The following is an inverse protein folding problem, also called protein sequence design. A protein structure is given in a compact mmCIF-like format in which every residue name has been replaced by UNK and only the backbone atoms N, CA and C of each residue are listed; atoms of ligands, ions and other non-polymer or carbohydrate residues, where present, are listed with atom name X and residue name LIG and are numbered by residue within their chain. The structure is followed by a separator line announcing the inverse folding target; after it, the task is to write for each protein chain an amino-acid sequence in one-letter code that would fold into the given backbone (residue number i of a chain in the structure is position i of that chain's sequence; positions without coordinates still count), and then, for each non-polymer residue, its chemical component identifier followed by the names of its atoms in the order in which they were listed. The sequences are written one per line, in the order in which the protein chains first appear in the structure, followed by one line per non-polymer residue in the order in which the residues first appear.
data_IF_716670537794
#
_entry.id   IF_716670537794
#
_cell.length_a   1.000
_cell.length_b   1.000
_cell.length_c   1.000
_cell.angle_alpha   90.00
_cell.angle_beta   90.00
_cell.angle_gamma   90.00
#
_symmetry.space_group_name_H-M   'P 1'
#
loop_
_entity.id
_entity.type
_entity.pdbx_description
1 polymer ?
#
# COMPACT_ATOMS: atom_id res chain seq x y z
N UNK A 1 -10.49 9.08 -20.43
CA UNK A 1 -9.51 9.77 -20.32
C UNK A 1 -8.71 10.07 -21.73
N UNK A 2 -7.79 8.55 -21.89
CA UNK A 2 -7.21 8.65 -22.81
C UNK A 2 -7.79 8.99 -24.53
N UNK A 3 -8.41 8.35 -24.56
CA UNK A 3 -9.34 8.22 -25.94
C UNK A 3 -10.57 9.52 -26.17
N UNK A 4 -11.17 10.09 -25.09
CA UNK A 4 -12.17 10.30 -25.38
C UNK A 4 -11.94 12.24 -24.59
N UNK A 5 -10.52 12.23 -23.85
CA UNK A 5 -10.20 13.39 -23.29
C UNK A 5 -11.25 13.49 -21.68
N UNK A 6 -11.93 12.78 -21.61
CA UNK A 6 -13.00 12.89 -20.26
C UNK A 6 -12.65 11.29 -19.22
N UNK A 7 -13.02 11.66 -18.03
CA UNK A 7 -12.56 12.78 -17.25
C UNK A 7 -11.14 13.68 -17.21
N UNK A 8 -11.42 14.63 -17.05
CA UNK A 8 -10.15 15.68 -16.88
C UNK A 8 -9.03 15.41 -15.71
N UNK A 9 -9.68 14.99 -14.83
CA UNK A 9 -8.31 14.25 -13.68
C UNK A 9 -8.98 12.81 -13.56
N UNK A 10 -7.88 11.83 -13.29
CA UNK A 10 -7.77 11.03 -12.22
C UNK A 10 -6.86 11.25 -10.96
N UNK A 11 -7.84 11.49 -10.02
CA UNK A 11 -6.73 11.96 -8.55
C UNK A 11 -6.01 11.20 -8.19
N UNK A 12 -6.19 9.39 -8.15
CA UNK A 12 -5.46 8.23 -8.13
C UNK A 12 -5.43 7.18 -9.32
N UNK A 13 -4.61 7.01 -10.04
CA UNK A 13 -4.39 5.90 -10.70
C UNK A 13 -3.08 4.98 -10.73
N UNK A 14 -3.48 3.83 -10.49
CA UNK A 14 -2.28 3.26 -10.00
C UNK A 14 -2.10 2.56 -11.94
N UNK A 15 -0.69 2.80 -12.06
CA UNK A 15 -0.36 3.10 -13.23
C UNK A 15 0.46 1.45 -13.74
N UNK A 16 0.77 0.89 -13.01
CA UNK A 16 1.74 -0.36 -13.47
C UNK A 16 1.21 -0.93 -14.67
N UNK A 17 -0.14 -1.51 -14.73
CA UNK A 17 -1.04 -2.15 -15.66
C UNK A 17 -1.00 -1.16 -16.99
N UNK A 18 -1.03 -0.13 -17.38
CA UNK A 18 -0.95 0.87 -18.09
C UNK A 18 0.02 1.97 -18.65
N UNK A 19 0.96 1.99 -17.84
CA UNK A 19 2.06 2.44 -18.55
C UNK A 19 1.87 2.71 -19.72
N UNK A 20 2.54 2.42 -20.55
CA UNK A 20 2.52 2.29 -21.96
C UNK A 20 1.44 3.01 -22.36
N UNK A 21 0.49 2.81 -22.75
CA UNK A 21 -0.65 3.56 -22.98
C UNK A 21 -0.93 4.77 -22.36
N UNK A 22 -0.61 5.06 -20.77
CA UNK A 22 -0.40 6.59 -20.42
C UNK A 22 0.54 7.62 -20.85
N UNK A 23 2.01 6.60 -21.09
CA UNK A 23 3.15 7.50 -21.82
C UNK A 23 2.97 7.71 -23.47
N UNK A 24 2.05 7.34 -24.03
CA UNK A 24 1.84 7.23 -25.69
C UNK A 24 0.91 8.61 -24.89
N UNK A 25 0.07 8.54 -24.52
CA UNK A 25 -1.27 9.64 -24.43
C UNK A 25 -0.23 10.54 -23.96
N UNK A 26 0.92 10.61 -22.73
CA UNK A 26 1.42 12.01 -23.36
C UNK A 26 2.14 12.79 -24.19
N UNK A 27 2.71 11.52 -25.02
CA UNK A 27 4.10 11.67 -25.89
C UNK A 27 3.35 12.48 -26.73
N UNK A 28 1.66 12.20 -27.23
CA UNK A 28 0.24 12.59 -27.92
C UNK A 28 0.42 13.83 -27.44
N UNK A 29 0.44 14.73 -26.50
CA UNK A 29 -0.35 15.68 -25.68
C UNK A 29 -1.40 15.63 -25.48
N UNK A 30 -2.09 14.37 -24.87
CA UNK A 30 -3.24 14.22 -24.70
C UNK A 30 -3.74 14.29 -23.54
N UNK A 31 -2.42 13.72 -22.41
CA UNK A 31 -2.37 13.62 -21.04
C UNK A 31 -1.41 13.93 -20.45
N UNK A 32 -1.33 14.57 -19.03
CA UNK A 32 -0.07 15.05 -17.87
C UNK A 32 0.43 14.05 -17.01
N UNK A 33 1.11 13.77 -16.73
CA UNK A 33 1.26 13.03 -15.54
C UNK A 33 1.59 14.47 -14.15
N UNK A 34 0.34 14.53 -13.73
CA UNK A 34 0.08 15.92 -12.81
C UNK A 34 0.51 16.00 -11.52
N UNK A 35 1.53 14.49 -10.43
CA UNK A 35 1.93 14.56 -9.39
C UNK A 35 1.93 13.32 -8.97
N UNK A 36 2.40 12.52 -7.87
CA UNK A 36 2.31 11.65 -7.15
C UNK A 36 1.48 11.52 -6.06
N UNK A 37 -0.11 10.98 -6.09
CA UNK A 37 -0.54 10.44 -5.39
C UNK A 37 -0.55 10.34 -4.10
N UNK A 38 0.07 9.06 -4.05
CA UNK A 38 0.87 8.27 -3.20
C UNK A 38 2.19 8.56 -3.05
N UNK A 39 2.75 9.82 -2.52
CA UNK A 39 4.38 10.08 -2.29
C UNK A 39 5.30 8.90 -2.68
N UNK A 40 5.07 8.00 -1.82
CA UNK A 40 5.52 6.41 -1.73
C UNK A 40 5.39 5.52 -2.63
N UNK A 41 4.17 5.65 -3.45
CA UNK A 41 3.59 4.82 -3.79
C UNK A 41 2.89 3.81 -3.09
N UNK A 42 1.89 3.01 -3.88
CA UNK A 42 1.59 2.04 -3.23
C UNK A 42 2.41 1.26 -2.45
N UNK A 43 2.71 0.28 -1.48
CA UNK A 43 3.38 -0.39 -0.63
C UNK A 43 2.97 -2.27 -0.43
N UNK A 44 3.61 -2.91 -0.60
CA UNK A 44 3.04 -4.28 -0.44
C UNK A 44 4.37 -4.95 0.42
N UNK A 45 4.25 -5.94 1.23
CA UNK A 45 5.25 -6.94 1.63
C UNK A 45 5.00 -7.60 2.74
N UNK A 46 5.69 -8.19 3.25
CA UNK A 46 5.34 -9.01 4.67
C UNK A 46 5.34 -8.17 5.74
N UNK A 47 4.22 -8.24 6.99
CA UNK A 47 4.30 -7.51 7.98
C UNK A 47 4.39 -8.12 9.52
N UNK A 48 4.68 -7.50 10.42
CA UNK A 48 4.50 -7.75 12.17
C UNK A 48 4.25 -6.49 12.64
N UNK A 49 3.10 -6.87 13.46
CA UNK A 49 2.89 -6.07 14.80
C UNK A 49 4.11 -5.11 14.86
N UNK A 50 3.97 -3.97 15.26
CA UNK A 50 5.02 -3.00 16.11
C UNK A 50 5.05 -3.26 17.41
N UNK A 51 3.99 -3.52 18.49
CA UNK A 51 4.46 -3.91 19.79
C UNK A 51 5.05 -5.04 19.87
N UNK A 52 4.76 -6.24 19.00
CA UNK A 52 5.63 -7.22 18.80
C UNK A 52 7.57 -6.66 18.42
N UNK A 53 7.54 -5.91 17.37
CA UNK A 53 8.83 -5.83 17.15
C UNK A 53 9.41 -4.53 18.17
N UNK A 54 8.39 -4.01 19.17
CA UNK A 54 8.99 -3.48 20.48
C UNK A 54 9.50 -4.33 21.54
N UNK A 55 9.07 -5.68 21.55
CA UNK A 55 9.78 -6.91 22.26
C UNK A 55 10.66 -7.44 21.72
N UNK A 56 10.73 -7.47 20.42
CA UNK A 56 11.80 -8.24 19.53
C UNK A 56 12.17 -7.33 18.44
N UNK A 57 13.26 -6.68 18.49
CA UNK A 57 13.50 -5.73 17.51
C UNK A 57 13.98 -6.13 16.32
N UNK A 58 14.44 -7.28 16.29
CA UNK A 58 15.00 -8.66 15.45
C UNK A 58 13.93 -8.58 14.35
N UNK A 59 12.84 -8.98 14.61
CA UNK A 59 11.26 -9.13 13.69
C UNK A 59 11.02 -7.79 12.26
N UNK A 60 12.14 -7.05 12.61
CA UNK A 60 12.35 -6.18 11.40
C UNK A 60 12.96 -7.05 10.11
N UNK A 61 13.03 -7.39 10.43
CA UNK A 61 13.89 -8.58 8.89
C UNK A 61 13.35 -10.23 8.89
N UNK A 62 13.29 -10.77 7.78
CA UNK A 62 12.90 -12.06 7.93
C UNK A 62 13.90 -12.62 8.64
N UNK A 63 15.31 -12.91 8.71
CA UNK A 63 15.90 -13.47 9.74
C UNK A 63 15.58 -13.27 11.00
N UNK A 64 15.17 -12.57 11.47
CA UNK A 64 14.72 -12.72 12.85
C UNK A 64 12.98 -13.18 12.81
N UNK A 65 12.49 -12.72 12.09
CA UNK A 65 11.53 -13.79 12.22
C UNK A 65 11.46 -14.96 12.19
N UNK A 66 12.39 -15.49 11.28
CA UNK A 66 12.62 -17.32 11.10
C UNK A 66 13.42 -17.92 12.73
N UNK A 67 14.13 -16.78 12.97
CA UNK A 67 14.74 -17.37 14.43
C UNK A 67 13.56 -17.51 15.74
N UNK A 68 12.44 -16.51 15.39
CA UNK A 68 11.55 -15.97 16.03
C UNK A 68 10.49 -17.18 16.17
N UNK A 69 10.10 -18.11 14.85
CA UNK A 69 8.96 -18.25 13.79
C UNK A 69 7.51 -19.07 15.11
N UNK A 70 8.70 -19.60 16.33
CA UNK A 70 7.49 -19.83 17.26
C UNK A 70 6.48 -19.17 17.89
N UNK A 71 6.90 -17.74 17.59
CA UNK A 71 5.67 -16.87 18.32
C UNK A 71 4.31 -16.44 17.13
N UNK A 72 4.86 -17.08 16.27
CA UNK A 72 3.72 -17.35 15.43
C UNK A 72 2.68 -18.46 14.81
N UNK A 73 2.04 -18.52 16.21
CA UNK A 73 0.87 -19.79 16.66
C UNK A 73 0.30 -20.06 14.96
N UNK A 74 0.03 -21.27 14.46
CA UNK A 74 -1.00 -21.57 13.59
C UNK A 74 -2.21 -21.80 13.96
N UNK A 75 -3.34 -21.31 12.84
CA UNK A 75 -5.03 -21.76 13.41
C UNK A 75 -5.11 -22.77 13.65
N UNK A 76 -4.96 -23.40 12.50
CA UNK A 76 -5.38 -25.20 12.64
C UNK A 76 -4.32 -26.34 12.80
N UNK A 77 -2.72 -25.74 13.13
CA UNK A 77 -2.08 -26.88 13.15
C UNK A 77 -1.32 -26.70 14.72
N UNK A 78 -1.10 -27.31 15.51
CA UNK A 78 -0.04 -27.08 16.75
C UNK A 78 1.30 -27.21 16.42
N UNK A 79 1.69 -27.87 15.32
CA UNK A 79 2.86 -27.87 14.70
C UNK A 79 3.39 -26.97 13.92
N UNK A 80 2.86 -26.36 12.96
CA UNK A 80 3.39 -25.41 12.24
C UNK A 80 3.34 -23.75 13.05
N UNK A 81 4.16 -23.16 12.05
CA UNK A 81 3.78 -21.47 12.11
C UNK A 81 2.97 -20.75 11.08
N UNK A 82 2.15 -19.88 11.38
CA UNK A 82 1.35 -19.05 10.79
C UNK A 82 2.50 -18.15 9.77
N UNK A 83 2.29 -18.35 8.50
CA UNK A 83 1.98 -17.15 7.49
C UNK A 83 1.11 -16.50 6.23
N UNK A 84 0.19 -16.29 6.64
CA UNK A 84 -1.07 -15.38 6.52
C UNK A 84 -0.67 -14.70 4.74
N UNK A 85 -1.21 -15.46 3.99
CA UNK A 85 -0.85 -15.09 3.02
C UNK A 85 -2.08 -14.08 1.99
N UNK A 86 -1.94 -14.06 0.56
CA UNK A 86 -2.92 -13.00 0.14
C UNK A 86 -4.40 -14.07 -0.14
N UNK A 87 -5.52 -13.34 -0.56
CA UNK A 87 -6.38 -14.22 -0.75
C UNK A 87 -6.37 -15.13 -2.55
N UNK A 88 -6.97 -16.21 -2.43
CA UNK A 88 -7.11 -16.75 -3.61
C UNK A 88 -7.28 -16.20 -4.76
N UNK A 89 -7.15 -16.28 -5.81
CA UNK A 89 -6.75 -15.62 -7.05
C UNK A 89 -6.62 -14.35 -7.39
N UNK A 90 -5.85 -13.55 -6.45
CA UNK A 90 -5.25 -12.10 -6.64
C UNK A 90 -3.80 -12.05 -6.76
N UNK A 91 -3.11 -11.54 -7.86
CA UNK A 91 -1.88 -11.38 -8.06
C UNK A 91 -1.26 -11.77 -7.04
N UNK A 92 -1.35 -11.11 -5.62
CA UNK A 92 -0.36 -11.19 -4.70
C UNK A 92 -0.46 -12.70 -3.87
N UNK A 93 -1.86 -13.32 -4.33
CA UNK A 93 -1.26 -15.04 -3.65
C UNK A 93 0.14 -15.39 -4.34
N UNK A 94 -0.12 -15.15 -5.68
CA UNK A 94 1.44 -15.77 -6.28
C UNK A 94 2.49 -15.02 -6.31
N UNK A 95 2.92 -13.82 -5.83
CA UNK A 95 4.15 -13.27 -5.45
C UNK A 95 3.90 -13.62 -3.92
N UNK A 96 2.97 -13.77 -3.43
CA UNK A 96 3.63 -13.69 -1.78
C UNK A 96 3.81 -15.46 -1.48
N UNK A 97 3.13 -16.34 -2.38
CA UNK A 97 4.07 -17.71 -1.95
C UNK A 97 5.13 -17.92 -3.18
N UNK A 98 5.70 -17.53 -4.03
CA UNK A 98 7.37 -17.05 -4.44
C UNK A 98 8.17 -16.72 -3.83
N UNK A 99 7.61 -16.03 -2.63
CA UNK A 99 8.69 -15.36 -1.98
C UNK A 99 8.61 -16.25 -1.00
N UNK A 100 7.71 -16.61 -0.44
CA UNK A 100 7.70 -17.65 0.40
C UNK A 100 8.90 -18.98 0.80
N UNK A 101 8.14 -19.24 -0.77
CA UNK A 101 9.50 -20.47 -1.44
C UNK A 101 10.56 -19.55 -1.54
N UNK A 102 11.16 -18.50 -2.07
CA UNK A 102 12.44 -18.44 -1.86
C UNK A 102 12.77 -17.85 -0.92
N UNK A 103 12.27 -17.43 0.09
CA UNK A 103 13.04 -17.51 1.58
C UNK A 103 12.66 -18.70 1.97
N UNK A 104 12.36 -19.82 1.89
CA UNK A 104 12.61 -21.22 2.20
C UNK A 104 11.46 -21.26 4.05
N UNK A 105 10.52 -20.50 3.73
CA UNK A 105 10.00 -20.68 4.87
C UNK A 105 9.89 -21.91 5.61
N UNK A 106 9.14 -22.79 4.44
CA UNK A 106 8.69 -24.68 5.16
C UNK A 106 10.09 -25.13 5.31
N UNK A 107 10.97 -24.79 5.28
CA UNK A 107 12.01 -25.33 6.13
C UNK A 107 11.93 -24.84 7.39
N UNK A 108 11.59 -23.86 7.64
CA UNK A 108 11.56 -22.55 9.24
C UNK A 108 10.36 -23.21 9.91
N UNK A 109 9.60 -24.13 9.22
CA UNK A 109 8.03 -24.42 9.44
C UNK A 109 7.02 -23.98 9.59
N UNK A 110 6.96 -23.06 8.67
CA UNK A 110 5.94 -22.01 8.46
C UNK A 110 4.66 -22.73 7.58
N UNK A 111 3.71 -22.48 7.73
CA UNK A 111 2.73 -23.09 6.64
C UNK A 111 1.80 -21.66 6.19
N UNK A 112 1.33 -21.24 4.89
CA UNK A 112 0.81 -20.79 4.74
C UNK A 112 -0.86 -21.01 4.84
N UNK A 113 -1.58 -19.48 5.38
CA UNK A 113 -2.96 -19.92 5.84
C UNK A 113 -3.47 -18.50 4.69
N UNK A 114 -4.23 -19.38 4.12
CA UNK A 114 -5.37 -18.79 3.08
C UNK A 114 -6.47 -18.14 4.13
N UNK A 115 -6.36 -16.46 3.94
CA UNK A 115 -7.62 -15.40 4.52
C UNK A 115 -8.92 -16.19 4.02
N UNK A 116 -8.96 -16.05 2.85
CA UNK A 116 -10.18 -16.16 1.92
C UNK A 116 -10.77 -14.78 1.61
N UNK A 117 -10.27 -14.19 1.71
CA UNK A 117 -11.07 -12.46 1.40
C UNK A 117 -9.47 -11.61 1.88
N UNK A 118 -9.39 -10.33 1.37
CA UNK A 118 -9.20 -9.17 1.89
C UNK A 118 -9.90 -8.67 3.01
N UNK A 119 -10.86 -8.83 3.22
CA UNK A 119 -11.80 -8.48 4.94
C UNK A 119 -11.13 -9.42 5.86
N UNK A 120 -11.76 -10.72 5.56
CA UNK A 120 -11.10 -11.88 6.72
C UNK A 120 -9.46 -11.28 6.95
N UNK A 121 -8.31 -11.07 6.05
CA UNK A 121 -7.21 -10.90 6.17
C UNK A 121 -6.67 -9.94 7.02
N UNK A 122 -7.39 -8.54 6.79
CA UNK A 122 -7.53 -7.46 7.58
C UNK A 122 -8.10 -7.98 9.04
N UNK A 123 -9.11 -8.85 8.87
CA UNK A 123 -9.80 -9.50 10.51
C UNK A 123 -8.71 -10.43 11.29
N UNK A 124 -7.68 -10.57 10.99
CA UNK A 124 -6.64 -11.42 11.13
C UNK A 124 -5.38 -10.59 12.32
N UNK A 125 -4.91 -9.52 11.32
CA UNK A 125 -4.38 -8.59 11.96
C UNK A 125 -4.58 -7.68 12.82
N UNK A 126 -6.61 -7.73 12.77
CA UNK A 126 -7.19 -7.09 13.89
C UNK A 126 -6.86 -7.88 15.06
N UNK A 127 -7.66 -9.27 14.89
CA UNK A 127 -7.38 -10.10 16.15
C UNK A 127 -6.13 -10.34 16.93
N UNK A 128 -5.50 -10.39 15.67
CA UNK A 128 -3.74 -10.66 16.80
C UNK A 128 -3.66 -9.23 17.29
N UNK A 129 -3.49 -8.04 16.79
CA UNK A 129 -3.35 -6.75 17.52
C UNK A 129 -3.98 -6.62 18.68
N UNK A 130 -5.22 -6.53 18.75
CA UNK A 130 -6.01 -6.53 20.26
C UNK A 130 -6.23 -7.22 21.15
N UNK A 131 -5.50 -8.50 20.73
CA UNK A 131 -5.35 -9.93 21.84
C UNK A 131 -3.80 -9.87 21.79
N UNK A 132 -2.47 -8.87 21.84
CA UNK A 132 -1.52 -9.08 21.81
C UNK A 132 -0.95 -9.72 21.44
N UNK A 133 -1.17 -10.61 20.22
CA UNK A 133 -0.64 -12.44 20.28
C UNK A 133 -0.15 -11.93 18.32
N UNK A 134 1.50 -12.77 18.00
CA UNK A 134 2.33 -12.57 17.05
C UNK A 134 1.48 -12.65 15.98
N UNK A 135 1.61 -11.80 14.29
CA UNK A 135 0.87 -12.52 13.57
C UNK A 135 2.58 -11.75 12.33
N UNK A 136 2.27 -12.47 11.28
CA UNK A 136 3.17 -12.69 10.09
C UNK A 136 2.33 -12.93 9.09
N UNK A 137 2.44 -12.16 7.92
CA UNK A 137 1.72 -12.62 6.74
C UNK A 137 1.97 -10.88 5.59
N UNK A 138 1.45 -11.74 4.17
CA UNK A 138 1.71 -10.28 3.42
C UNK A 138 0.30 -9.32 3.83
N UNK A 139 0.72 -7.74 3.22
CA UNK A 139 -0.19 -7.24 3.04
C UNK A 139 -0.10 -5.98 2.45
N UNK A 140 -0.49 -4.92 2.01
CA UNK A 140 -0.68 -3.95 1.36
C UNK A 140 -0.82 -2.31 2.43
N UNK A 141 -0.75 -1.56 1.99
CA UNK A 141 -0.85 -0.08 1.96
C UNK A 141 -1.13 0.62 0.91
N UNK A 142 -2.20 1.73 0.89
CA UNK A 142 -2.81 2.51 2.30
C UNK A 142 -4.09 1.46 2.59
N UNK A 143 -4.14 1.53 4.04
CA UNK A 143 -5.56 0.47 4.04
C UNK A 143 -6.26 1.23 4.96
N UNK A 144 -7.50 0.81 6.31
CA UNK A 144 -7.42 1.38 7.24
C UNK A 144 -7.40 0.45 8.27
N UNK A 145 -6.79 -0.70 7.80
CA UNK A 145 -6.27 -2.21 9.23
C UNK A 145 -4.87 -1.65 9.23
N UNK A 146 -4.36 -0.92 8.20
CA UNK A 146 -2.92 -0.42 8.60
C UNK A 146 -2.71 1.15 9.27
N UNK A 147 -4.05 1.73 9.25
CA UNK A 147 -3.76 3.27 9.88
C UNK A 147 -4.43 2.77 11.25
N UNK A 148 -5.22 1.74 11.48
CA UNK A 148 -5.34 1.63 12.92
C UNK A 148 -4.60 0.97 13.82
N UNK A 149 -3.85 -0.19 13.33
CA UNK A 149 -2.58 -0.94 13.60
C UNK A 149 -1.60 -0.41 13.42
N UNK A 150 -0.80 -0.06 13.88
CA UNK A 150 0.82 -0.03 13.77
C UNK A 150 1.44 -1.26 13.02
N UNK A 151 1.82 -1.59 11.90
CA UNK A 151 2.46 -2.29 11.75
C UNK A 151 4.01 -1.83 10.80
N UNK A 152 5.02 -3.20 11.19
CA UNK A 152 6.32 -2.65 10.85
C UNK A 152 6.47 -3.75 9.38
N UNK A 153 7.04 -3.35 8.62
CA UNK A 153 7.22 -4.60 6.80
C UNK A 153 8.49 -4.72 7.64
N UNK A 154 8.65 -6.07 6.72
CA UNK A 154 9.73 -7.13 7.47
C UNK A 154 10.51 -6.96 6.44
N UNK A 155 12.06 -7.02 6.36
CA UNK A 155 12.76 -6.62 5.72
C UNK A 155 13.67 -8.32 4.88
N UNK A 156 13.62 -8.14 4.23
CA UNK A 156 13.89 -9.41 3.20
C UNK A 156 15.56 -9.18 3.56
N UNK A 157 15.94 -8.20 3.53
CA UNK A 157 17.76 -7.92 3.18
C UNK A 157 18.03 -8.17 1.85
N UNK A 158 17.44 -8.44 0.56
CA UNK A 158 17.54 -8.68 -0.53
C UNK A 158 17.77 -7.63 -1.20
N UNK A 159 17.08 -5.93 -1.15
CA UNK A 159 16.64 -4.69 -1.62
C UNK A 159 15.70 -5.02 -2.57
N UNK A 160 15.50 -4.13 -3.28
CA UNK A 160 14.30 -4.68 -4.34
C UNK A 160 14.46 -4.45 -5.95
N UNK A 161 14.63 -6.45 -6.98
CA UNK A 161 14.86 -6.37 -7.94
C UNK A 161 13.46 -6.69 -8.81
N UNK A 162 13.20 -5.17 -9.67
CA UNK A 162 12.26 -5.06 -10.38
C UNK A 162 11.77 -5.89 -11.72
N UNK A 163 13.32 -6.09 -12.11
CA UNK A 163 12.90 -6.89 -13.19
C UNK A 163 12.86 -8.60 -13.14
N UNK A 164 13.30 -9.07 -11.56
CA UNK A 164 12.84 -10.65 -10.94
C UNK A 164 11.34 -10.45 -10.78
N UNK A 165 11.02 -9.21 -9.80
CA UNK A 165 9.57 -9.38 -9.45
C UNK A 165 8.42 -9.17 -10.99
N UNK A 166 8.77 -8.64 -11.70
CA UNK A 166 8.30 -8.40 -12.78
C UNK A 166 7.99 -9.53 -13.56
N UNK A 167 9.31 -10.22 -14.23
CA UNK A 167 9.46 -11.53 -14.88
C UNK A 167 9.21 -12.57 -14.69
N UNK A 168 9.39 -12.87 -13.08
CA UNK A 168 9.32 -14.31 -12.76
C UNK A 168 8.62 -13.97 -11.41
N UNK A 169 8.56 -13.32 -10.36
CA UNK A 169 8.06 -13.46 -9.07
C UNK A 169 6.61 -13.17 -9.05
N UNK A 170 5.96 -12.34 -10.36
CA UNK A 170 4.34 -12.51 -10.24
C UNK A 170 4.24 -13.26 -11.61
N UNK A 171 4.63 -14.05 -12.02
CA UNK A 171 4.78 -15.04 -13.33
C UNK A 171 3.94 -16.54 -12.51
N UNK A 172 3.18 -16.74 -12.54
CA UNK A 172 2.48 -18.12 -12.28
C UNK A 172 3.54 -19.43 -12.31
N UNK A 173 3.87 -19.07 -13.52
CA UNK A 173 4.81 -20.65 -14.11
C UNK A 173 6.11 -20.48 -13.82
N UNK A 174 6.91 -19.46 -13.22
CA UNK A 174 8.08 -19.26 -12.42
C UNK A 174 8.43 -20.49 -11.57
N UNK A 175 9.41 -21.07 -12.25
CA UNK A 175 9.63 -22.27 -11.70
C UNK A 175 10.68 -21.80 -10.40
N UNK A 176 11.53 -20.75 -10.46
CA UNK A 176 12.79 -20.96 -9.41
C UNK A 176 12.74 -18.97 -9.22
N UNK A 177 11.67 -18.54 -8.25
CA UNK A 177 11.66 -17.11 -7.85
C UNK A 177 12.66 -16.75 -7.06
N UNK A 178 13.20 -15.50 -6.86
CA UNK A 178 14.43 -15.15 -6.26
C UNK A 178 13.67 -14.48 -4.58
N UNK A 179 14.83 -14.15 -4.09
CA UNK A 179 14.09 -13.38 -3.02
C UNK A 179 14.32 -11.97 -3.33
N UNK A 180 13.25 -10.92 -3.49
CA UNK A 180 13.14 -9.61 -3.93
C UNK A 180 11.76 -8.94 -2.74
N UNK A 181 12.11 -7.68 -1.95
CA UNK A 181 11.03 -6.93 -1.64
C UNK A 181 10.64 -6.20 -3.08
N UNK A 182 9.00 -6.22 -2.66
CA UNK A 182 7.86 -5.50 -3.07
C UNK A 182 8.04 -4.31 -4.13
N UNK A 183 8.50 -4.52 -5.22
CA UNK A 183 8.63 -2.95 -5.73
C UNK A 183 7.31 -2.06 -5.23
N UNK A 184 7.51 -0.59 -5.08
CA UNK A 184 6.42 0.19 -4.73
C UNK A 184 5.57 0.43 -6.15
N UNK A 185 4.24 0.10 -5.98
CA UNK A 185 3.22 0.43 -7.14
C UNK A 185 3.68 2.33 -7.41
N UNK A 186 3.94 2.27 -8.75
CA UNK A 186 3.53 4.29 -8.85
C UNK A 186 2.08 4.61 -9.13
N UNK A 187 1.32 5.76 -8.13
CA UNK A 187 0.26 5.96 -8.13
C UNK A 187 -0.08 7.46 -8.14
N UNK A 188 -0.43 7.84 -9.70
CA UNK A 188 -0.26 9.18 -10.05
C UNK A 188 -1.50 9.75 -10.28
N UNK A 189 -1.68 10.78 -9.78
CA UNK A 189 -3.18 11.50 -10.42
C UNK A 189 -2.56 12.09 -12.10
N UNK A 190 -3.51 11.92 -13.12
CA UNK A 190 -3.43 11.96 -14.10
C UNK A 190 -4.80 13.38 -14.86
N UNK A 191 -3.71 13.99 -15.42
CA UNK A 191 -4.74 14.79 -15.87
C UNK A 191 -5.29 15.01 -17.59
N UNK A 192 -5.78 15.61 -18.33
CA UNK A 192 -6.18 16.04 -19.45
C UNK A 192 -5.30 16.83 -20.34
N UNK A 193 -4.57 16.66 -21.26
CA UNK A 193 -3.73 18.12 -21.22
C UNK A 193 -4.67 19.24 -21.40
N UNK A 194 -5.42 19.20 -21.96
CA UNK A 194 -7.00 20.38 -21.95
C UNK A 194 -6.58 21.06 -20.32
N UNK A 195 -7.20 20.29 -19.46
CA UNK A 195 -7.11 20.30 -18.08
C UNK A 195 -6.18 21.27 -18.17
N UNK A 196 -5.15 20.88 -17.80
CA UNK A 196 -3.95 21.45 -17.33
C UNK A 196 -3.06 22.79 -18.12
N UNK A 197 -3.69 22.72 -19.15
CA UNK A 197 -3.45 24.25 -19.74
C UNK A 197 -4.76 25.32 -19.15
N UNK A 198 -5.86 24.97 -19.46
CA UNK A 198 -6.89 25.77 -18.96
C UNK A 198 -7.21 26.22 -17.65
N UNK A 199 -6.39 25.49 -16.44
CA UNK A 199 -6.62 25.69 -14.83
C UNK A 199 -5.14 25.28 -14.69
N UNK A 200 -4.16 25.88 -14.94
CA UNK A 200 -2.91 25.78 -14.67
C UNK A 200 -2.62 26.33 -12.89
N UNK A 201 -3.49 26.68 -12.42
CA UNK A 201 -3.43 27.05 -10.89
C UNK A 201 -4.23 25.70 -10.07
N UNK A 202 -5.25 24.99 -10.57
CA UNK A 202 -5.74 23.93 -10.46
C UNK A 202 -4.63 22.32 -10.55
N UNK A 203 -3.89 22.46 -11.75
CA UNK A 203 -2.84 21.96 -12.00
C UNK A 203 -1.76 21.82 -11.22
N UNK A 204 -1.19 23.09 -11.04
CA UNK A 204 -0.04 23.04 -9.76
C UNK A 204 -0.69 22.58 -8.74
N UNK A 205 -1.41 22.43 -8.21
CA UNK A 205 -2.29 21.91 -6.89
C UNK A 205 -2.14 20.38 -6.73
N UNK A 206 -2.33 19.64 -7.85
CA UNK A 206 -1.92 18.36 -7.76
C UNK A 206 0.03 17.98 -8.05
N UNK A 207 0.49 19.19 -8.94
CA UNK A 207 1.91 19.22 -9.17
C UNK A 207 2.44 18.82 -7.39
N UNK A 208 1.85 19.68 -6.01
CA UNK A 208 2.09 19.10 -5.03
C UNK A 208 1.21 18.27 -3.90
N UNK A 209 0.19 18.06 -4.05
CA UNK A 209 -0.92 17.22 -3.74
C UNK A 209 -0.06 15.78 -3.43
N UNK A 210 0.03 15.44 -2.76
CA UNK A 210 0.33 13.60 -2.34
C UNK A 210 0.00 13.21 -1.02
N UNK A 211 -0.14 12.19 -0.23
CA UNK A 211 -0.63 11.61 0.56
C UNK A 211 0.85 10.50 0.92
N UNK A 212 1.64 10.37 1.83
CA UNK A 212 2.48 9.09 2.44
C UNK A 212 1.15 7.80 2.69
N UNK A 213 1.25 7.08 2.70
CA UNK A 213 0.49 5.68 2.88
C UNK A 213 -0.01 5.74 4.31
N UNK A 214 0.79 6.36 5.09
CA UNK A 214 0.43 6.38 6.81
C UNK A 214 -0.38 7.57 6.99
N UNK A 215 -0.56 8.66 6.51
CA UNK A 215 -1.77 9.34 6.17
C UNK A 215 -2.82 8.80 5.73
N UNK A 216 -2.64 8.49 4.60
CA UNK A 216 -4.15 7.74 3.72
C UNK A 216 -5.07 6.72 4.78
N UNK A 217 -3.77 5.85 5.40
CA UNK A 217 -4.43 4.88 5.82
C UNK A 217 -4.90 5.34 7.60
N UNK A 218 -4.61 6.09 7.69
CA UNK A 218 -4.60 6.75 9.23
C UNK A 218 -6.04 7.74 8.80
N UNK A 219 -6.26 8.16 7.68
CA UNK A 219 -7.44 8.56 7.24
C UNK A 219 -8.46 7.98 6.62
N UNK A 220 -8.47 6.79 5.81
CA UNK A 220 -9.50 5.82 6.28
C UNK A 220 -9.64 4.85 7.32
N UNK A 221 -8.88 4.89 8.26
CA UNK A 221 -9.44 4.27 9.60
C UNK A 221 -9.97 5.02 10.29
N UNK A 222 -10.03 6.30 10.25
CA UNK A 222 -11.03 7.05 10.40
C UNK A 222 -12.04 7.23 10.14
N UNK A 223 -12.24 7.05 8.43
CA UNK A 223 -13.96 6.69 8.21
C UNK A 223 -13.94 5.65 8.30
N UNK A 224 -13.56 4.61 8.75
CA UNK A 224 -14.03 3.31 8.90
C UNK A 224 -14.67 2.90 10.13
N UNK A 225 -14.20 3.82 11.22
CA UNK A 225 -13.90 3.75 12.57
C UNK A 225 -15.51 5.01 12.96
N UNK A 226 -15.64 5.79 11.99
CA UNK A 226 -16.85 7.16 12.54
C UNK A 226 -17.64 6.28 10.86
N UNK A 227 -18.07 5.50 10.66
CA UNK A 227 -18.76 5.51 9.80
C UNK A 227 -18.99 6.57 8.28
N UNK A 228 -17.69 7.52 8.08
CA UNK A 228 -17.91 8.33 7.72
C UNK A 228 -18.03 8.41 5.83
N UNK A 229 -18.58 9.28 5.32
CA UNK A 229 -18.40 9.17 3.83
C UNK A 229 -17.10 10.44 3.28
N UNK A 230 -16.87 10.08 2.45
CA UNK A 230 -15.60 10.58 1.76
C UNK A 230 -15.98 12.61 1.86
N UNK A 231 -17.02 13.33 1.88
CA UNK A 231 -17.32 14.60 2.58
C UNK A 231 -17.40 14.92 3.98
N UNK A 232 -17.36 14.13 4.52
CA UNK A 232 -17.24 13.95 6.10
C UNK A 232 -15.82 13.87 6.35
N UNK A 233 -14.89 12.84 5.43
CA UNK A 233 -13.91 12.82 5.81
C UNK A 233 -12.32 13.84 5.09
N UNK A 234 -13.04 14.56 4.29
CA UNK A 234 -12.61 15.97 3.92
C UNK A 234 -13.03 16.71 4.86
N UNK A 235 -13.43 17.35 5.52
CA UNK A 235 -13.63 18.23 6.06
C UNK A 235 -13.11 17.67 7.81
N UNK A 236 -12.81 16.34 7.91
CA UNK A 236 -11.88 16.25 8.94
C UNK A 236 -10.80 16.36 9.04
N UNK A 237 -9.87 15.40 7.56
CA UNK A 237 -8.93 15.86 7.29
C UNK A 237 -8.58 17.47 6.75
N UNK A 238 -9.30 18.31 6.77
CA UNK A 238 -8.71 20.13 6.21
C UNK A 238 -8.54 20.49 7.62
N UNK A 239 -9.86 20.17 8.46
CA UNK A 239 -9.53 20.72 10.16
C UNK A 239 -8.32 20.17 10.49
N UNK A 240 -8.19 18.71 11.00
CA UNK A 240 -6.97 18.43 11.82
C UNK A 240 -6.12 18.27 11.03
N UNK A 241 -5.40 18.44 9.85
CA UNK A 241 -4.18 17.95 9.25
C UNK A 241 -3.87 19.15 8.29
N UNK A 242 -4.01 20.40 9.02
CA UNK A 242 -3.35 21.62 7.96
C UNK A 242 -1.85 21.62 7.92
N UNK A 243 -1.11 20.90 8.32
CA UNK A 243 0.40 20.37 8.06
C UNK A 243 1.01 19.84 7.01
N UNK A 244 -0.36 19.19 7.04
CA UNK A 244 -0.26 18.38 5.32
C UNK A 244 -0.76 19.31 4.46
N UNK A 245 -1.53 19.68 4.68
CA UNK A 245 -2.33 20.38 3.03
C UNK A 245 -2.40 21.62 2.85
N UNK A 246 -1.43 22.30 3.67
CA UNK A 246 -1.53 24.01 3.77
C UNK A 246 -0.31 24.03 2.68
N UNK A 247 1.10 23.19 2.91
CA UNK A 247 1.70 23.44 1.48
C UNK A 247 1.38 22.82 0.08
N UNK A 248 0.67 22.16 -0.04
CA UNK A 248 0.32 22.00 -1.19
C UNK A 248 -0.62 23.37 -2.29
N UNK A 249 -0.99 24.57 -1.28
CA UNK A 249 -1.54 25.83 -1.95
C UNK A 249 -0.90 27.02 -1.62
N UNK A 250 -1.03 27.78 -1.79
CA UNK A 250 -0.43 29.37 -1.38
C UNK A 250 -1.28 29.41 -0.33
N UNK A 251 0.03 30.21 0.41
CA UNK A 251 -0.77 30.85 2.02
C UNK A 251 -2.19 31.33 1.65
N UNK A 252 -2.89 32.02 0.27
CA UNK A 252 -3.57 33.37 0.29
C UNK A 252 -5.32 31.86 0.18
N UNK A 253 -4.91 31.27 -0.24
CA UNK A 253 -5.95 29.66 -0.65
C UNK A 253 -5.87 29.36 0.31
N UNK A 254 -4.96 28.71 1.61
CA UNK A 254 -5.66 28.12 2.61
C UNK A 254 -5.90 28.96 3.47
N UNK A 255 -5.82 30.30 3.47
CA UNK A 255 -6.63 31.31 4.42
C UNK A 255 -7.96 31.35 3.98
N UNK A 256 -8.17 31.25 2.74
CA UNK A 256 -9.86 31.01 2.35
C UNK A 256 -10.46 29.57 2.57
N UNK A 257 -9.70 28.47 2.68
CA UNK A 257 -10.17 27.28 2.76
C UNK A 257 -10.42 26.95 4.00
N UNK A 258 -9.77 27.50 5.03
CA UNK A 258 -9.73 27.99 6.53
C UNK A 258 -10.74 28.62 6.74
N UNK A 259 -11.00 29.44 6.34
CA UNK A 259 -12.34 30.68 6.83
C UNK A 259 -13.52 29.68 6.08
N UNK A 260 -13.44 29.02 4.93
CA UNK A 260 -14.85 28.73 4.89
C UNK A 260 -14.86 26.59 5.44
N UNK A 261 -14.24 26.82 6.13
CA UNK A 261 -14.22 24.90 6.92
C UNK A 261 -15.19 25.63 8.52
#
# INVERSE_FOLDING_TARGET
MIEKGQPDVAPELWTNGIKEALDKGVADKRLRYAGKSLVNGGEEGFWVPNYLVEQYPELTTIEGVIKNAKLFEHPEDDEKFAFYSCPAGWTCQITSGHLFDALKLEDHNFEMVDPGSGAALAGTIAKAYERKKAWFGYYWSPTPVLGKYEMVKVDFGSGTDIEEFRNCTTQPDCESPKVTMYPPAPVHTITTEAFANNEPLAYQYFEKRGFTNKQMSELLAWMKDNQADAEEAMYYFLESSPQVWKPWVSEDIASKVQQAL
#
